data_IF_272583460472
#
_entry.id   IF_272583460472
#
_cell.length_a   1.000
_cell.length_b   1.000
_cell.length_c   1.000
_cell.angle_alpha   90.00
_cell.angle_beta   90.00
_cell.angle_gamma   90.00
#
_symmetry.space_group_name_H-M   'P 1'
#
loop_
_entity.id
_entity.type
_entity.pdbx_description
1 polymer ?
#
# COMPACT_ATOMS: atom_id res chain seq x y z
N UNK A 1 -1.21 -37.12 -41.43
CA UNK A 1 -0.44 -37.41 -40.09
C UNK A 1 0.47 -35.46 -40.21
N UNK A 2 0.61 -35.31 -41.19
CA UNK A 2 0.88 -33.73 -41.13
C UNK A 2 0.69 -32.46 -40.86
N UNK A 3 -0.15 -32.62 -40.93
CA UNK A 3 -0.98 -31.15 -39.91
C UNK A 3 -1.14 -30.86 -38.72
N UNK A 4 -0.95 -31.89 -37.47
CA UNK A 4 -0.82 -32.32 -36.06
C UNK A 4 0.53 -31.69 -35.73
N UNK A 5 1.67 -32.32 -36.51
CA UNK A 5 2.92 -31.91 -36.37
C UNK A 5 3.54 -30.39 -36.80
N UNK A 6 2.65 -29.35 -37.51
CA UNK A 6 2.70 -28.32 -37.64
C UNK A 6 2.18 -27.19 -36.51
N UNK A 7 0.92 -27.95 -35.87
CA UNK A 7 0.12 -27.09 -35.03
C UNK A 7 1.31 -27.46 -33.08
N UNK A 8 1.58 -28.73 -33.16
CA UNK A 8 2.31 -29.03 -32.28
C UNK A 8 3.80 -27.69 -32.07
N UNK A 9 4.24 -27.70 -32.87
CA UNK A 9 5.47 -27.51 -33.31
C UNK A 9 5.19 -25.67 -33.01
N UNK A 10 4.38 -25.11 -33.57
CA UNK A 10 3.44 -23.35 -33.57
C UNK A 10 3.69 -23.68 -31.94
N UNK A 11 2.45 -24.31 -31.19
CA UNK A 11 2.29 -24.14 -29.64
C UNK A 11 3.58 -24.45 -29.06
N UNK A 12 4.46 -25.08 -29.32
CA UNK A 12 5.76 -24.85 -28.63
C UNK A 12 6.63 -23.69 -29.00
N UNK A 13 6.57 -23.44 -30.57
CA UNK A 13 6.96 -21.67 -30.48
C UNK A 13 6.56 -20.63 -29.85
N UNK A 14 5.32 -20.82 -30.04
CA UNK A 14 4.59 -19.78 -28.60
C UNK A 14 4.88 -19.77 -27.69
N UNK A 15 4.80 -21.19 -26.69
CA UNK A 15 5.55 -21.38 -25.41
C UNK A 15 6.66 -21.08 -25.22
N UNK A 16 7.84 -21.48 -26.13
CA UNK A 16 8.87 -20.79 -25.80
C UNK A 16 9.04 -19.07 -25.97
N UNK A 17 8.37 -18.91 -26.86
CA UNK A 17 8.80 -16.92 -26.79
C UNK A 17 7.68 -16.21 -25.92
N UNK A 18 6.88 -16.92 -25.05
CA UNK A 18 5.80 -16.41 -23.60
C UNK A 18 6.84 -16.50 -22.78
N UNK A 19 7.99 -17.71 -22.84
CA UNK A 19 8.95 -17.95 -21.40
C UNK A 19 10.06 -17.36 -21.57
N UNK A 20 10.60 -16.59 -22.53
CA UNK A 20 11.03 -15.64 -22.97
C UNK A 20 10.85 -14.30 -22.65
N UNK A 21 9.47 -14.10 -22.88
CA UNK A 21 8.99 -12.61 -22.38
C UNK A 21 8.66 -12.91 -20.65
N UNK A 22 8.63 -13.87 -19.93
CA UNK A 22 8.76 -13.88 -18.58
C UNK A 22 10.26 -14.35 -17.96
N UNK A 23 10.60 -14.58 -18.83
CA UNK A 23 12.48 -14.42 -18.25
C UNK A 23 12.86 -12.71 -18.36
N UNK A 24 12.19 -12.11 -19.44
CA UNK A 24 12.69 -10.78 -19.36
C UNK A 24 11.82 -9.92 -18.00
N UNK A 25 10.72 -10.34 -17.70
CA UNK A 25 10.33 -10.04 -17.07
C UNK A 25 10.82 -10.15 -15.25
N UNK A 26 11.36 -11.22 -15.49
CA UNK A 26 12.07 -11.89 -14.08
C UNK A 26 13.08 -11.03 -13.71
N UNK A 27 14.05 -10.80 -14.95
CA UNK A 27 15.36 -9.97 -14.71
C UNK A 27 14.76 -8.69 -14.91
N UNK A 28 13.96 -7.68 -15.27
CA UNK A 28 13.24 -6.68 -14.65
C UNK A 28 12.64 -6.79 -13.04
N UNK A 29 12.22 -7.73 -12.86
CA UNK A 29 12.00 -7.58 -11.60
C UNK A 29 13.23 -7.70 -10.39
N UNK A 30 14.14 -8.51 -10.86
CA UNK A 30 15.27 -8.33 -10.37
C UNK A 30 16.67 -7.06 -10.14
N UNK A 31 16.06 -6.30 -11.61
CA UNK A 31 16.83 -4.98 -11.78
C UNK A 31 16.22 -3.99 -10.50
N UNK A 32 15.13 -4.05 -10.30
CA UNK A 32 14.06 -2.66 -9.62
C UNK A 32 14.60 -3.23 -8.14
N UNK A 33 15.03 -5.14 -7.69
CA UNK A 33 15.32 -5.40 -6.33
C UNK A 33 16.56 -4.84 -6.38
N UNK A 34 17.77 -5.20 -7.17
CA UNK A 34 18.77 -4.49 -7.20
C UNK A 34 19.08 -2.84 -6.57
N UNK A 35 18.11 -2.84 -7.40
CA UNK A 35 18.10 -0.87 -7.36
C UNK A 35 17.39 -0.42 -6.14
N UNK A 36 16.50 -1.05 -5.70
CA UNK A 36 16.22 -0.65 -4.01
C UNK A 36 16.94 -1.20 -2.86
N UNK A 37 18.09 -1.98 -3.30
CA UNK A 37 18.92 -2.76 -2.31
C UNK A 37 20.11 -1.69 -2.29
N UNK A 38 20.26 -1.36 -3.34
CA UNK A 38 21.71 -0.09 -3.73
C UNK A 38 20.64 1.26 -2.87
N UNK A 39 19.15 1.59 -3.05
CA UNK A 39 18.62 2.38 -1.68
C UNK A 39 19.03 2.71 -0.92
N UNK A 40 18.97 0.99 -0.43
CA UNK A 40 18.88 0.84 1.37
C UNK A 40 20.59 1.28 1.83
N UNK A 41 21.06 0.62 0.96
CA UNK A 41 22.98 1.14 1.46
C UNK A 41 22.77 2.17 0.90
N UNK A 42 22.65 2.81 0.41
CA UNK A 42 22.72 4.53 0.37
C UNK A 42 21.84 4.92 1.07
N UNK A 43 20.80 4.80 1.54
CA UNK A 43 20.32 5.47 2.96
C UNK A 43 21.27 5.07 4.37
N UNK A 44 21.13 4.17 4.55
CA UNK A 44 22.69 3.37 5.57
C UNK A 44 24.21 4.09 5.47
N UNK A 45 24.39 4.14 4.14
CA UNK A 45 25.64 5.21 4.93
C UNK A 45 25.34 6.39 4.48
N UNK A 46 24.20 7.19 4.52
CA UNK A 46 24.13 8.91 5.14
C UNK A 46 23.50 8.14 6.47
N UNK A 47 23.47 7.71 7.42
CA UNK A 47 23.65 7.13 8.78
C UNK A 47 24.90 7.94 9.56
N UNK A 48 25.90 7.87 8.69
CA UNK A 48 27.00 8.15 8.99
C UNK A 48 27.17 9.63 9.30
N UNK A 49 26.58 10.34 8.41
CA UNK A 49 26.02 12.03 8.74
C UNK A 49 25.29 11.96 10.14
N UNK A 50 24.74 10.81 10.64
CA UNK A 50 23.89 10.96 11.87
C UNK A 50 24.24 11.18 13.13
N UNK A 51 25.40 10.42 13.00
CA UNK A 51 26.92 10.91 14.23
C UNK A 51 27.17 12.16 14.44
N UNK A 52 27.25 12.80 13.16
CA UNK A 52 27.73 14.16 13.42
C UNK A 52 27.21 14.95 13.86
N UNK A 53 25.27 14.61 13.58
CA UNK A 53 24.45 15.54 13.74
C UNK A 53 23.97 15.78 15.76
N UNK A 54 24.12 13.81 15.95
CA UNK A 54 24.20 13.79 17.36
C UNK A 54 25.29 15.11 18.26
N UNK A 55 26.10 14.53 17.73
CA UNK A 55 27.74 15.65 18.31
C UNK A 55 27.49 16.73 18.42
N UNK A 56 26.72 17.38 17.30
CA UNK A 56 26.39 18.37 17.22
C UNK A 56 25.45 19.03 18.14
N UNK A 57 24.03 18.27 18.14
CA UNK A 57 23.23 17.96 19.24
C UNK A 57 23.93 18.12 20.71
N UNK A 58 24.88 17.40 20.65
CA UNK A 58 25.54 17.40 22.30
C UNK A 58 26.38 18.49 22.72
N UNK A 59 27.19 19.17 21.63
CA UNK A 59 27.93 19.82 21.78
C UNK A 59 27.09 21.21 22.20
N UNK A 60 25.39 21.07 21.34
CA UNK A 60 24.62 22.35 21.83
C UNK A 60 24.25 22.42 23.22
N UNK A 61 23.67 21.15 23.73
CA UNK A 61 23.80 21.30 24.80
C UNK A 61 24.65 21.35 25.67
N UNK A 62 25.68 20.86 25.89
CA UNK A 62 26.76 21.36 26.55
C UNK A 62 27.01 23.43 26.61
N UNK A 63 26.75 23.92 25.29
CA UNK A 63 27.26 25.04 25.34
C UNK A 63 25.87 25.85 26.09
N UNK A 64 24.61 25.54 26.28
CA UNK A 64 23.33 25.94 26.79
C UNK A 64 23.96 25.68 28.15
N UNK A 65 24.36 24.91 28.58
CA UNK A 65 24.43 23.94 29.66
C UNK A 65 25.34 25.24 30.52
N UNK A 66 26.53 25.50 29.92
CA UNK A 66 28.00 26.39 30.18
C UNK A 66 27.24 27.86 30.06
N UNK A 67 26.19 28.13 28.77
CA UNK A 67 25.87 29.99 29.11
C UNK A 67 24.58 29.92 30.47
N UNK A 68 24.16 29.18 30.49
CA UNK A 68 23.56 29.13 31.95
C UNK A 68 23.87 28.73 33.43
N UNK A 69 24.88 28.51 32.91
CA UNK A 69 26.16 28.60 34.21
C UNK A 69 26.57 29.80 34.55
N UNK A 70 27.37 30.50 33.26
CA UNK A 70 27.83 31.72 33.20
C UNK A 70 26.93 32.80 33.67
N UNK A 71 25.99 32.57 33.36
CA UNK A 71 24.43 33.34 33.92
C UNK A 71 24.44 33.51 35.25
N UNK A 72 24.13 32.42 35.51
CA UNK A 72 23.95 32.00 37.22
C UNK A 72 25.59 32.63 38.09
N UNK A 73 26.83 32.53 37.54
CA UNK A 73 27.89 33.49 38.09
C UNK A 73 27.82 34.84 38.33
N UNK A 74 27.32 35.53 36.83
CA UNK A 74 26.97 36.67 36.82
C UNK A 74 26.14 37.18 37.41
N UNK A 75 25.14 36.94 38.37
CA UNK A 75 24.25 37.10 38.74
C UNK A 75 24.67 37.77 39.80
N UNK A 76 25.58 37.66 40.42
CA UNK A 76 26.83 38.32 41.51
C UNK A 76 27.62 39.61 41.35
N UNK A 77 27.91 40.46 39.99
CA UNK A 77 28.23 41.39 40.14
C UNK A 77 27.48 42.73 39.79
N UNK A 78 27.32 43.77 40.35
CA UNK A 78 26.69 45.02 40.27
C UNK A 78 27.22 46.13 39.80
N UNK A 79 27.21 46.52 38.42
CA UNK A 79 27.11 47.65 37.37
C UNK A 79 26.30 47.50 36.48
N UNK A 80 25.96 48.94 36.32
CA UNK A 80 24.47 49.23 35.44
C UNK A 80 24.94 49.06 34.17
N UNK A 81 26.13 49.15 33.45
CA UNK A 81 26.43 49.22 32.16
C UNK A 81 26.60 47.51 31.61
N UNK A 82 26.45 46.80 32.66
CA UNK A 82 26.61 45.47 32.46
C UNK A 82 25.14 44.71 32.24
N UNK A 83 23.96 45.88 32.46
CA UNK A 83 22.09 45.38 32.53
C UNK A 83 21.86 45.05 30.86
N UNK A 84 22.39 45.83 30.34
CA UNK A 84 21.84 46.10 29.03
C UNK A 84 22.78 44.83 27.93
N UNK A 85 24.28 44.27 28.01
CA UNK A 85 24.73 43.18 27.59
C UNK A 85 24.12 42.16 28.41
N UNK A 86 23.63 42.09 29.45
CA UNK A 86 23.06 41.21 30.52
C UNK A 86 21.61 40.46 29.76
N UNK A 87 21.44 41.43 29.38
CA UNK A 87 19.43 41.29 28.90
C UNK A 87 19.95 41.15 27.24
N UNK A 88 20.84 41.52 26.26
CA UNK A 88 20.96 40.77 24.92
C UNK A 88 21.87 39.75 25.22
N UNK A 89 22.37 39.06 26.19
CA UNK A 89 23.26 37.82 26.29
C UNK A 89 21.91 36.93 27.19
N UNK A 90 21.02 37.31 27.61
CA UNK A 90 19.87 36.36 27.91
C UNK A 90 18.78 36.43 27.00
N UNK A 91 18.51 36.82 26.03
CA UNK A 91 17.56 36.91 24.62
C UNK A 91 18.67 36.36 23.71
N UNK A 92 19.85 36.49 23.61
CA UNK A 92 20.64 35.45 22.78
C UNK A 92 20.62 34.05 22.96
N UNK A 93 20.61 33.80 24.52
CA UNK A 93 20.67 32.58 24.80
C UNK A 93 19.27 31.80 24.58
N UNK A 94 17.93 32.75 24.90
CA UNK A 94 16.52 32.43 24.77
C UNK A 94 16.44 31.55 23.31
N UNK A 95 17.03 32.37 22.70
CA UNK A 95 16.85 32.04 21.23
C UNK A 95 17.94 30.16 20.80
N UNK A 96 18.76 30.57 21.14
CA UNK A 96 19.75 29.58 21.19
C UNK A 96 19.16 28.29 21.65
N UNK A 97 18.62 27.87 23.29
CA UNK A 97 17.62 26.92 23.41
C UNK A 97 16.62 26.93 22.62
N UNK A 98 15.66 27.73 22.13
CA UNK A 98 14.38 27.33 21.43
C UNK A 98 15.23 26.92 19.79
N UNK A 99 16.36 27.04 19.30
CA UNK A 99 16.79 26.64 18.04
C UNK A 99 17.20 25.19 18.29
N UNK A 100 17.88 25.31 19.60
CA UNK A 100 18.15 23.77 19.94
C UNK A 100 16.98 22.52 20.32
N UNK A 101 15.59 23.12 20.29
CA UNK A 101 15.23 22.06 21.19
C UNK A 101 14.29 22.12 19.30
N UNK A 102 13.88 22.76 18.84
CA UNK A 102 13.33 22.61 17.24
C UNK A 102 14.06 22.22 16.67
N UNK A 103 15.81 21.98 16.53
CA UNK A 103 16.48 21.36 15.63
C UNK A 103 16.09 19.74 16.28
N UNK A 104 16.10 19.68 17.60
CA UNK A 104 16.19 18.35 17.98
C UNK A 104 14.80 17.43 17.73
N UNK A 105 13.36 18.33 18.07
CA UNK A 105 12.45 17.87 17.66
C UNK A 105 12.36 17.68 15.47
N UNK A 106 13.07 18.36 15.10
CA UNK A 106 13.15 18.33 13.81
C UNK A 106 13.98 16.69 13.41
N UNK A 107 14.77 16.45 14.07
CA UNK A 107 15.58 15.04 14.05
C UNK A 107 15.11 14.06 14.34
N UNK A 108 14.32 14.40 15.35
CA UNK A 108 13.70 12.70 15.90
C UNK A 108 12.34 12.66 14.96
N UNK A 109 11.46 14.26 14.29
CA UNK A 109 10.67 13.74 13.20
C UNK A 109 11.28 13.19 11.92
N UNK A 110 12.59 13.26 11.68
CA UNK A 110 13.59 12.55 9.86
C UNK A 110 13.92 11.79 10.54
N UNK A 111 14.25 11.30 12.01
CA UNK A 111 14.42 9.64 12.22
C UNK A 111 13.74 8.61 11.75
N UNK A 112 12.17 9.22 12.98
CA UNK A 112 11.07 8.44 12.65
C UNK A 112 10.89 7.93 11.02
N UNK A 113 11.26 8.87 10.43
CA UNK A 113 10.44 9.14 8.78
C UNK A 113 11.36 7.96 8.18
N UNK A 114 12.78 8.51 8.19
CA UNK A 114 14.15 6.97 7.61
C UNK A 114 13.33 6.07 8.68
N UNK A 115 13.43 5.70 9.47
CA UNK A 115 12.86 4.45 10.09
C UNK A 115 11.42 3.69 9.70
N UNK A 116 10.40 4.55 9.61
CA UNK A 116 9.45 4.23 9.13
C UNK A 116 10.02 3.65 7.03
N UNK A 117 10.52 4.53 6.44
CA UNK A 117 10.87 4.49 5.19
C UNK A 117 12.07 3.05 4.99
N UNK A 118 13.04 2.82 5.91
CA UNK A 118 13.43 1.32 5.79
C UNK A 118 12.63 0.08 5.93
N UNK A 119 11.79 0.78 6.94
CA UNK A 119 10.14 -0.49 7.04
C UNK A 119 9.73 -1.44 5.76
N UNK A 120 9.43 -0.16 5.45
CA UNK A 120 8.40 0.33 4.12
C UNK A 120 9.24 -0.51 3.20
N UNK A 121 10.92 -0.39 2.89
CA UNK A 121 11.45 -1.08 1.87
C UNK A 121 12.08 -2.24 1.88
N UNK A 122 11.97 -3.01 3.08
CA UNK A 122 12.21 -4.40 3.99
C UNK A 122 10.99 -5.27 3.46
N UNK A 123 9.89 -4.44 3.85
CA UNK A 123 8.67 -4.96 3.83
C UNK A 123 7.83 -5.44 2.07
N UNK A 124 8.49 -4.33 0.91
CA UNK A 124 8.83 -4.16 -0.62
C UNK A 124 9.43 -5.56 -0.93
N UNK A 125 10.48 -5.36 -0.39
CA UNK A 125 11.55 -6.27 -0.70
C UNK A 125 10.78 -7.92 -0.04
N UNK A 126 10.43 -7.72 0.45
CA UNK A 126 9.79 -9.05 0.94
C UNK A 126 8.67 -10.02 0.55
N UNK A 127 7.94 -9.00 0.28
CA UNK A 127 6.48 -8.93 -0.70
C UNK A 127 6.87 -9.31 -1.83
N UNK A 128 7.60 -9.03 -2.58
CA UNK A 128 8.48 -9.50 -3.84
C UNK A 128 8.95 -10.38 -4.18
N UNK A 129 10.01 -10.87 -2.89
CA UNK A 129 10.63 -12.28 -3.03
C UNK A 129 9.88 -13.48 -2.81
N UNK A 130 8.43 -13.07 -1.98
CA UNK A 130 7.33 -14.38 -1.96
C UNK A 130 7.16 -14.75 -3.43
N UNK A 131 6.29 -14.37 -4.29
CA UNK A 131 6.20 -14.64 -5.36
C UNK A 131 7.65 -15.19 -6.45
N UNK A 132 8.47 -14.45 -6.22
CA UNK A 132 9.97 -14.95 -6.53
C UNK A 132 10.17 -16.05 -6.53
N UNK A 133 10.02 -16.65 -5.40
CA UNK A 133 10.67 -17.66 -5.33
C UNK A 133 10.56 -19.05 -5.46
N UNK A 134 8.94 -18.96 -5.59
CA UNK A 134 8.07 -20.21 -6.26
C UNK A 134 8.60 -20.13 -7.85
N UNK A 135 8.32 -19.34 -8.38
CA UNK A 135 9.07 -18.99 -9.93
C UNK A 135 10.33 -19.50 -10.23
N UNK A 136 11.84 -19.00 -9.40
CA UNK A 136 12.44 -19.93 -9.22
C UNK A 136 12.66 -21.29 -9.51
N UNK A 137 12.18 -21.78 -8.32
CA UNK A 137 11.53 -23.70 -8.37
C UNK A 137 11.25 -23.91 -9.23
N UNK A 138 10.28 -23.44 -9.82
CA UNK A 138 9.32 -23.94 -11.05
C UNK A 138 9.94 -23.87 -11.94
N UNK A 139 10.96 -23.33 -12.68
CA UNK A 139 11.74 -23.07 -13.17
C UNK A 139 13.43 -23.86 -13.65
N UNK A 140 13.59 -24.33 -12.08
CA UNK A 140 14.52 -25.33 -12.38
C UNK A 140 14.45 -26.75 -12.47
N UNK A 141 13.17 -26.88 -12.14
CA UNK A 141 12.00 -28.14 -11.89
C UNK A 141 11.68 -28.14 -13.69
N UNK A 142 11.33 -27.30 -14.68
CA UNK A 142 10.60 -27.44 -15.48
C UNK A 142 11.85 -28.38 -16.75
N UNK A 143 12.99 -27.87 -16.35
CA UNK A 143 14.01 -28.72 -17.73
C UNK A 143 13.85 -30.61 -17.15
N UNK A 144 12.79 -30.76 -16.20
CA UNK A 144 12.85 -32.43 -15.71
C UNK A 144 11.44 -33.06 -15.75
N UNK A 145 10.78 -31.76 -15.66
CA UNK A 145 8.98 -32.26 -15.76
C UNK A 145 8.60 -33.30 -17.28
N UNK A 146 7.98 -33.83 -16.66
CA UNK A 146 6.97 -34.29 -17.61
C UNK A 146 6.34 -33.40 -18.11
N UNK A 147 6.02 -33.50 -20.02
CA UNK A 147 5.00 -32.90 -20.81
C UNK A 147 3.77 -32.35 -20.35
N UNK A 148 3.40 -33.38 -19.46
CA UNK A 148 1.84 -33.31 -19.18
C UNK A 148 1.81 -32.50 -17.69
N UNK A 149 2.58 -31.70 -17.29
CA UNK A 149 2.53 -31.05 -15.93
C UNK A 149 3.26 -29.47 -16.63
N UNK A 150 3.73 -29.40 -17.38
CA UNK A 150 4.16 -28.16 -17.95
C UNK A 150 3.00 -27.48 -18.31
N UNK A 151 1.59 -27.56 -18.42
CA UNK A 151 0.35 -26.40 -18.53
C UNK A 151 0.19 -26.27 -16.87
N UNK A 152 0.05 -26.66 -16.37
CA UNK A 152 -0.37 -26.46 -14.66
C UNK A 152 0.65 -25.56 -14.30
N UNK A 153 2.33 -25.84 -14.32
CA UNK A 153 3.19 -25.10 -14.32
C UNK A 153 3.43 -23.94 -14.60
N UNK A 154 2.85 -23.51 -16.02
CA UNK A 154 2.76 -22.38 -16.67
C UNK A 154 1.94 -21.43 -15.81
N UNK A 155 0.71 -21.94 -15.71
CA UNK A 155 -0.72 -21.48 -14.92
C UNK A 155 0.11 -20.83 -13.30
N UNK A 156 0.65 -21.76 -12.80
CA UNK A 156 1.49 -21.44 -11.10
C UNK A 156 2.39 -20.04 -12.12
N UNK A 157 3.31 -20.18 -12.42
CA UNK A 157 4.41 -18.93 -13.25
C UNK A 157 3.43 -17.74 -13.25
N UNK A 158 2.55 -17.85 -14.57
CA UNK A 158 1.41 -16.87 -14.47
C UNK A 158 0.73 -15.91 -13.53
N UNK A 159 -0.01 -16.94 -12.51
CA UNK A 159 -0.26 -16.49 -11.06
C UNK A 159 0.63 -15.84 -10.55
N UNK A 160 1.79 -15.96 -10.37
CA UNK A 160 2.40 -15.45 -9.75
C UNK A 160 3.46 -14.03 -10.31
N UNK A 161 3.20 -14.19 -11.81
CA UNK A 161 3.77 -12.94 -12.49
C UNK A 161 2.35 -11.72 -12.06
N UNK A 162 1.46 -12.07 -12.27
CA UNK A 162 -0.30 -11.55 -12.10
C UNK A 162 -0.18 -10.57 -10.66
N UNK A 163 0.56 -11.26 -9.74
CA UNK A 163 0.89 -10.88 -8.26
C UNK A 163 1.81 -9.90 -8.48
N UNK A 164 2.97 -10.15 -8.63
CA UNK A 164 4.06 -9.20 -8.85
C UNK A 164 3.25 -7.92 -9.36
N UNK A 165 2.64 -7.86 -10.78
CA UNK A 165 2.45 -6.66 -11.34
C UNK A 165 1.49 -5.96 -10.78
N UNK A 166 0.33 -6.60 -10.19
CA UNK A 166 -0.18 -5.79 -9.17
C UNK A 166 0.51 -5.38 -7.77
N UNK A 167 1.58 -5.92 -7.43
CA UNK A 167 2.04 -5.47 -6.35
C UNK A 167 2.73 -3.96 -6.87
N UNK A 168 3.12 -4.21 -8.18
CA UNK A 168 3.93 -3.03 -8.88
C UNK A 168 3.55 -1.81 -8.90
N UNK A 169 2.00 -2.18 -9.61
CA UNK A 169 1.02 -1.29 -10.16
C UNK A 169 0.44 -0.48 -8.91
N UNK A 170 0.14 -1.28 -7.63
CA UNK A 170 -0.47 -0.80 -6.31
C UNK A 170 0.60 0.56 -5.75
N UNK A 171 1.76 -0.14 -5.78
CA UNK A 171 3.47 0.74 -5.17
C UNK A 171 3.74 2.06 -5.87
N UNK A 172 3.10 1.97 -7.45
CA UNK A 172 3.21 3.27 -8.36
C UNK A 172 1.63 3.95 -8.15
N UNK A 173 0.41 3.87 -7.41
CA UNK A 173 -0.42 4.20 -7.30
C UNK A 173 -0.21 4.97 -5.95
N UNK A 174 0.14 4.30 -4.77
CA UNK A 174 0.25 5.37 -4.00
C UNK A 174 1.42 5.91 -3.96
N UNK A 175 2.67 6.11 -4.85
CA UNK A 175 3.51 6.98 -5.21
C UNK A 175 3.03 7.87 -6.39
N UNK A 176 1.97 7.83 -7.16
CA UNK A 176 1.00 8.56 -7.76
C UNK A 176 0.54 9.78 -6.70
N UNK A 177 -0.37 9.16 -5.90
CA UNK A 177 -1.32 9.70 -4.94
C UNK A 177 -0.44 10.32 -3.40
N UNK A 178 0.97 10.02 -3.33
CA UNK A 178 1.67 10.53 -2.25
C UNK A 178 2.24 12.16 -2.94
N UNK A 179 2.21 11.99 -4.65
CA UNK A 179 3.38 13.02 -5.37
C UNK A 179 1.68 14.05 -5.74
N UNK A 180 0.83 13.94 -5.38
CA UNK A 180 -0.71 14.43 -6.37
C UNK A 180 -0.65 14.39 -7.85
N UNK A 181 -0.03 13.41 -8.25
CA UNK A 181 0.17 13.17 -9.54
C UNK A 181 -1.23 11.52 -10.14
N UNK A 182 -2.16 11.37 -9.47
CA UNK A 182 -3.11 10.80 -9.75
C UNK A 182 -4.09 11.15 -10.86
N UNK A 183 -4.42 10.76 -11.53
CA UNK A 183 -4.72 11.67 -12.53
C UNK A 183 -6.46 10.11 -13.23
N UNK A 184 -7.34 10.80 -12.94
CA UNK A 184 -8.68 9.75 -13.10
C UNK A 184 -9.18 10.85 -14.39
N UNK A 185 -9.36 9.88 -15.42
CA UNK A 185 -9.95 10.24 -16.69
C UNK A 185 -11.64 9.82 -16.58
N UNK A 186 -12.05 10.94 -16.49
CA UNK A 186 -14.22 10.56 -16.18
C UNK A 186 -14.57 10.44 -17.47
N UNK A 187 -15.20 9.53 -17.62
CA UNK A 187 -16.76 9.35 -18.55
C UNK A 187 -17.66 8.87 -18.10
N UNK A 188 -19.03 9.00 -18.83
CA UNK A 188 -19.89 8.27 -18.45
C UNK A 188 -19.68 6.90 -18.15
N UNK A 189 -19.67 6.48 -16.75
CA UNK A 189 -19.86 4.91 -16.71
C UNK A 189 -20.97 4.33 -16.07
N UNK A 190 -21.43 3.31 -16.69
CA UNK A 190 -22.50 2.61 -16.06
C UNK A 190 -21.76 1.37 -14.62
N UNK A 191 -22.63 1.90 -13.80
CA UNK A 191 -21.83 1.09 -12.14
C UNK A 191 -21.96 -0.46 -12.21
N UNK A 192 -23.71 -0.58 -12.68
CA UNK A 192 -23.79 -1.67 -13.13
C UNK A 192 -23.17 -2.91 -13.97
N UNK A 193 -22.60 -2.38 -14.72
CA UNK A 193 -21.08 -3.07 -15.15
C UNK A 193 -20.06 -3.17 -14.64
N UNK A 194 -19.99 -2.22 -14.18
CA UNK A 194 -18.23 -2.03 -13.51
C UNK A 194 -18.41 -2.89 -12.16
N UNK A 195 -19.93 -3.35 -11.66
CA UNK A 195 -19.96 -4.17 -10.17
C UNK A 195 -19.92 -5.57 -10.87
N UNK A 196 -20.34 -6.09 -12.06
CA UNK A 196 -20.54 -7.32 -12.37
C UNK A 196 -19.22 -7.93 -12.90
N UNK A 197 -18.39 -6.72 -13.72
CA UNK A 197 -16.83 -6.95 -14.17
C UNK A 197 -16.45 -7.84 -12.44
N UNK A 198 -16.19 -7.06 -11.62
CA UNK A 198 -15.89 -7.38 -10.07
C UNK A 198 -15.81 -7.99 -9.32
N UNK A 199 -17.24 -8.56 -9.47
CA UNK A 199 -17.99 -9.79 -9.18
C UNK A 199 -17.35 -10.74 -9.98
N UNK A 200 -17.17 -10.77 -11.12
CA UNK A 200 -16.88 -11.78 -11.93
C UNK A 200 -15.36 -12.20 -11.97
N UNK A 201 -14.49 -11.37 -12.05
CA UNK A 201 -13.35 -11.63 -11.35
C UNK A 201 -12.98 -12.34 -9.70
N UNK A 202 -13.56 -11.19 -9.10
CA UNK A 202 -13.33 -12.43 -7.82
C UNK A 202 -14.23 -13.89 -7.72
N UNK A 203 -15.08 -13.94 -8.07
CA UNK A 203 -15.90 -15.34 -8.22
C UNK A 203 -15.07 -16.52 -7.89
N UNK A 204 -14.40 -16.77 -9.09
CA UNK A 204 -13.00 -18.34 -8.75
C UNK A 204 -12.69 -18.35 -7.41
N UNK A 205 -12.18 -17.22 -7.28
CA UNK A 205 -11.08 -17.26 -5.34
C UNK A 205 -12.58 -17.91 -4.64
N UNK A 206 -13.45 -17.00 -4.54
CA UNK A 206 -14.59 -17.10 -3.36
C UNK A 206 -15.62 -18.54 -3.39
N UNK A 207 -15.35 -19.03 -4.63
CA UNK A 207 -15.52 -20.23 -5.14
C UNK A 207 -14.68 -21.37 -4.42
N UNK A 208 -13.83 -21.43 -5.12
CA UNK A 208 -12.43 -22.43 -4.26
C UNK A 208 -12.50 -22.40 -2.90
N UNK A 209 -12.62 -21.65 -2.56
CA UNK A 209 -12.98 -21.05 -0.38
C UNK A 209 -14.02 -21.33 -0.29
N UNK A 210 -15.27 -22.05 -1.21
CA UNK A 210 -16.55 -22.40 -0.74
C UNK A 210 -17.17 -20.83 -0.07
N UNK A 211 -17.13 -20.08 -0.26
CA UNK A 211 -17.66 -18.70 0.58
C UNK A 211 -19.11 -18.42 -0.15
N UNK A 212 -19.86 -18.27 0.53
CA UNK A 212 -21.25 -17.65 0.24
C UNK A 212 -21.19 -16.71 -0.05
N UNK A 213 -21.84 -16.22 -1.80
CA UNK A 213 -21.40 -14.66 -2.03
C UNK A 213 -22.92 -14.30 -2.57
N UNK A 214 -23.16 -13.36 -1.74
CA UNK A 214 -25.01 -12.72 -2.20
C UNK A 214 -24.95 -11.93 -2.78
N UNK A 215 -25.34 -11.58 -3.83
CA UNK A 215 -25.33 -9.63 -4.01
C UNK A 215 -26.97 -9.18 -4.40
N UNK A 216 -27.15 -7.99 -3.53
CA UNK A 216 -28.51 -7.13 -3.67
C UNK A 216 -27.94 -5.37 -4.77
N UNK A 217 -28.22 -5.45 -6.23
CA UNK A 217 -27.77 -4.48 -6.99
C UNK A 217 -29.64 -4.12 -7.55
N UNK A 218 -29.84 -2.91 -7.67
CA UNK A 218 -31.25 -2.50 -8.29
C UNK A 218 -31.43 -2.74 -9.54
N UNK A 219 -32.29 -2.32 -10.25
CA UNK A 219 -32.74 -2.60 -11.63
C UNK A 219 -32.17 -1.73 -12.70
N UNK A 220 -31.45 -1.79 -13.68
CA UNK A 220 -31.46 -0.45 -14.48
C UNK A 220 -30.19 0.09 -14.33
N UNK A 221 -29.54 1.03 -15.16
CA UNK A 221 -28.29 1.70 -15.39
C UNK A 221 -28.26 2.69 -14.03
N UNK A 222 -27.21 2.57 -13.42
CA UNK A 222 -26.57 3.33 -12.38
C UNK A 222 -25.29 4.34 -13.55
N UNK A 223 -25.13 5.81 -13.42
CA UNK A 223 -24.51 6.34 -13.88
C UNK A 223 -23.70 7.48 -13.13
N UNK A 224 -22.45 6.99 -12.98
CA UNK A 224 -21.18 8.09 -12.35
C UNK A 224 -20.38 8.59 -13.77
N UNK A 225 -19.95 10.01 -13.44
CA UNK A 225 -19.02 10.21 -14.02
C UNK A 225 -17.49 10.19 -13.20
N UNK A 226 -17.10 8.81 -13.86
CA UNK A 226 -15.73 8.18 -13.52
C UNK A 226 -14.76 7.62 -14.50
N UNK A 227 -13.77 7.14 -13.68
CA UNK A 227 -12.52 6.39 -14.75
C UNK A 227 -13.40 4.54 -14.66
N UNK A 228 -13.21 4.45 -15.70
CA UNK A 228 -13.86 2.88 -15.40
C UNK A 228 -12.65 1.57 -15.22
N UNK A 229 -11.24 1.55 -15.18
CA UNK A 229 -11.09 1.14 -14.83
C UNK A 229 -10.13 1.18 -13.59
N UNK A 230 -10.50 2.88 -12.87
CA UNK A 230 -9.94 2.70 -11.47
C UNK A 230 -11.25 2.83 -10.78
N UNK A 231 -12.41 2.56 -11.37
CA UNK A 231 -13.41 1.89 -10.36
C UNK A 231 -13.78 0.54 -10.02
N UNK A 232 -13.38 -0.15 -11.36
CA UNK A 232 -13.21 -1.14 -10.90
C UNK A 232 -12.07 -1.94 -10.11
N UNK A 233 -10.79 -0.78 -10.40
CA UNK A 233 -9.81 -1.47 -8.88
C UNK A 233 -9.99 -1.02 -7.58
N UNK A 234 -11.45 -0.18 -7.39
CA UNK A 234 -12.00 0.33 -6.33
C UNK A 234 -12.86 -1.44 -5.61
N UNK A 235 -13.32 -1.34 -6.44
CA UNK A 235 -14.17 -2.89 -5.87
C UNK A 235 -13.50 -4.12 -6.36
N UNK A 236 -12.52 -4.16 -7.10
CA UNK A 236 -11.65 -5.32 -6.96
C UNK A 236 -10.84 -5.17 -5.74
N UNK A 237 -10.15 -4.21 -5.64
CA UNK A 237 -9.62 -4.51 -4.13
C UNK A 237 -10.17 -4.80 -3.06
N UNK A 238 -11.36 -4.28 -2.94
CA UNK A 238 -12.25 -4.56 -1.97
C UNK A 238 -12.78 -5.94 -1.72
N UNK A 239 -13.61 -6.47 -2.70
CA UNK A 239 -13.90 -7.99 -2.81
C UNK A 239 -12.95 -8.30 -2.68
N UNK A 240 -11.67 -8.63 -3.45
CA UNK A 240 -10.28 -9.95 -3.06
C UNK A 240 -9.90 -9.37 -1.57
N UNK A 241 -10.21 -8.18 -0.86
CA UNK A 241 -10.47 -8.02 0.92
C UNK A 241 -11.11 -9.21 1.38
N UNK A 242 -12.20 -8.98 1.32
CA UNK A 242 -13.59 -9.76 1.76
C UNK A 242 -13.14 -11.30 1.67
N UNK A 243 -12.53 -11.66 0.16
CA UNK A 243 -12.59 -13.35 -0.41
C UNK A 243 -11.23 -13.87 0.66
N UNK A 244 -10.07 -12.45 1.17
CA UNK A 244 -8.52 -12.81 1.47
C UNK A 244 -9.20 -13.18 2.82
N UNK A 245 -10.34 -12.30 3.57
CA UNK A 245 -10.38 -12.34 5.20
C UNK A 245 -11.08 -13.29 5.65
N UNK A 246 -12.09 -13.78 4.75
CA UNK A 246 -12.91 -14.74 5.06
C UNK A 246 -12.54 -16.09 5.07
N UNK A 247 -12.93 -16.69 6.41
CA UNK A 247 -12.73 -18.14 6.32
C UNK A 247 -13.69 -19.17 5.07
N UNK A 248 -13.22 -20.37 4.54
CA UNK A 248 -13.46 -21.10 3.80
C UNK A 248 -15.24 -21.36 4.54
N UNK A 249 -15.85 -21.34 3.81
CA UNK A 249 -17.42 -21.50 4.21
C UNK A 249 -17.90 -20.49 4.65
N UNK A 250 -17.16 -19.22 4.64
CA UNK A 250 -18.10 -17.97 5.17
C UNK A 250 -18.69 -17.28 4.19
N UNK A 251 -19.09 -15.78 4.62
CA UNK A 251 -20.33 -15.13 3.77
C UNK A 251 -19.69 -14.25 3.53
N UNK A 252 -19.58 -13.76 2.52
CA UNK A 252 -19.39 -12.03 1.68
C UNK A 252 -20.93 -11.45 0.81
N UNK A 253 -21.19 -10.77 1.27
CA UNK A 253 -22.28 -10.13 0.47
C UNK A 253 -21.87 -8.27 0.21
N UNK A 254 -22.69 -8.49 -1.07
CA UNK A 254 -22.22 -7.28 -1.87
C UNK A 254 -23.80 -6.59 -2.39
N UNK A 255 -24.00 -5.22 -1.51
CA UNK A 255 -25.29 -4.29 -2.42
C UNK A 255 -24.76 -3.13 -2.68
N UNK A 256 -25.79 -2.44 -3.65
CA UNK A 256 -25.51 -0.99 -4.18
C UNK A 256 -27.30 -0.61 -4.32
N UNK A 257 -27.10 0.40 -3.51
CA UNK A 257 -28.28 1.13 -3.05
C UNK A 257 -27.95 2.66 -3.46
N UNK A 258 -29.43 3.64 -4.13
CA UNK A 258 -29.32 4.83 -3.92
C UNK A 258 -30.73 5.91 -3.31
N UNK A 259 -29.65 6.37 -2.66
CA UNK A 259 -30.36 7.42 -1.68
C UNK A 259 -30.16 8.98 -2.61
N UNK A 260 -31.25 9.61 -3.00
CA UNK A 260 -30.98 10.73 -4.00
C UNK A 260 -30.25 10.53 -4.96
N UNK A 261 -29.12 11.56 -4.95
CA UNK A 261 -27.85 11.66 -5.75
C UNK A 261 -26.85 10.96 -5.61
N UNK A 262 -26.86 9.80 -4.60
CA UNK A 262 -25.41 9.31 -4.36
C UNK A 262 -26.04 7.69 -4.40
N UNK A 263 -25.18 7.20 -5.22
CA UNK A 263 -24.99 5.50 -4.94
C UNK A 263 -24.15 5.09 -4.04
N UNK A 264 -24.54 4.62 -2.94
CA UNK A 264 -24.09 4.10 -1.70
C UNK A 264 -23.71 2.18 -2.09
N UNK A 265 -22.77 1.69 -2.42
CA UNK A 265 -22.10 0.31 -2.52
C UNK A 265 -21.53 -0.31 -1.13
N UNK A 266 -21.99 -1.10 -0.38
CA UNK A 266 -21.30 -1.69 0.58
C UNK A 266 -21.21 -3.25 0.02
N UNK A 267 -20.07 -3.73 0.51
CA UNK A 267 -19.40 -4.97 1.03
C UNK A 267 -18.97 -5.53 1.95
N UNK A 268 -19.69 -6.31 2.44
CA UNK A 268 -19.59 -6.97 4.02
C UNK A 268 -19.52 -8.28 3.96
N UNK A 269 -18.48 -9.26 4.93
CA UNK A 269 -18.02 -10.35 4.94
C UNK A 269 -18.07 -10.53 6.45
N UNK A 270 -18.11 -11.88 6.71
CA UNK A 270 -17.97 -12.30 7.82
C UNK A 270 -16.64 -13.07 8.56
N UNK A 271 -15.25 -12.33 8.27
CA UNK A 271 -14.47 -12.74 8.53
C UNK A 271 -13.61 -12.71 9.29
N UNK A 272 -12.49 -12.35 9.70
CA UNK A 272 -11.62 -12.41 11.03
C UNK A 272 -12.03 -10.68 11.64
N UNK A 273 -12.51 -10.05 10.84
CA UNK A 273 -12.95 -8.83 11.37
C UNK A 273 -11.39 -7.87 11.67
N UNK A 274 -11.41 -6.72 12.15
CA UNK A 274 -10.47 -5.56 12.00
C UNK A 274 -10.84 -5.04 13.74
N UNK A 275 -9.35 -4.84 14.20
CA UNK A 275 -9.26 -4.75 15.60
C UNK A 275 -9.33 -3.41 15.77
N UNK A 276 -9.84 -2.45 16.87
CA UNK A 276 -10.35 -1.38 17.37
C UNK A 276 -9.17 -0.63 17.28
N UNK A 277 -8.18 -1.06 17.38
CA UNK A 277 -7.00 -0.39 17.57
C UNK A 277 -6.12 0.08 16.21
N UNK A 278 -6.38 -0.70 15.25
CA UNK A 278 -6.08 -0.86 13.73
C UNK A 278 -7.23 -0.29 13.14
N UNK A 279 -8.36 -0.12 13.15
CA UNK A 279 -10.32 0.23 12.25
C UNK A 279 -9.70 1.73 11.76
N UNK A 280 -9.32 2.87 13.30
CA UNK A 280 -8.75 4.49 12.43
C UNK A 280 -8.16 4.49 11.60
N UNK A 281 -7.34 2.94 10.91
CA UNK A 281 -5.80 3.42 10.40
C UNK A 281 -5.72 2.33 9.11
N UNK A 282 -7.06 2.00 8.82
CA UNK A 282 -7.11 1.12 7.64
C UNK A 282 -6.76 1.30 6.73
N UNK A 283 -7.11 2.85 6.41
CA UNK A 283 -6.71 3.62 4.87
C UNK A 283 -5.42 4.13 5.20
N UNK A 284 -4.87 3.78 5.59
CA UNK A 284 -3.41 4.49 5.85
C UNK A 284 -2.44 3.84 5.27
N UNK A 285 -1.45 4.17 4.31
CA UNK A 285 -0.21 3.77 3.63
C UNK A 285 0.10 2.40 5.01
N UNK A 286 0.22 1.16 4.54
CA UNK A 286 1.54 0.33 5.13
C UNK A 286 0.91 -0.18 6.55
N UNK A 287 -0.55 0.10 6.98
CA UNK A 287 -1.10 -0.65 8.17
C UNK A 287 -1.69 -1.84 8.09
N UNK A 288 -1.87 -2.64 8.68
CA UNK A 288 -1.93 -4.06 8.45
C UNK A 288 -1.98 -4.61 10.05
N UNK A 289 -3.72 -5.07 10.55
CA UNK A 289 -3.50 -5.79 11.85
C UNK A 289 -2.82 -7.23 11.55
N UNK A 290 -2.32 -7.37 12.87
CA UNK A 290 -1.22 -8.19 13.34
C UNK A 290 -2.42 -9.96 13.07
N UNK A 291 -3.46 -9.99 13.06
CA UNK A 291 -4.27 -10.79 13.68
C UNK A 291 -5.04 -10.92 12.23
N UNK A 292 -4.52 -10.07 10.89
CA UNK A 292 -4.69 -10.75 9.63
C UNK A 292 -2.92 -11.72 8.72
N UNK A 293 -2.14 -10.53 9.56
CA UNK A 293 -0.68 -11.00 9.04
C UNK A 293 -0.65 -12.58 9.54
N UNK A 294 -1.34 -13.20 10.46
CA UNK A 294 -1.38 -14.92 10.64
C UNK A 294 -2.46 -15.59 10.02
N UNK A 295 -3.13 -15.00 9.50
CA UNK A 295 -4.43 -15.71 8.72
C UNK A 295 -4.26 -15.87 7.88
N UNK A 296 -4.01 -14.49 6.42
CA UNK A 296 -3.23 -15.02 4.93
C UNK A 296 -2.00 -14.46 4.75
N UNK A 297 -1.02 -14.46 5.40
CA UNK A 297 0.23 -13.86 5.20
C UNK A 297 0.19 -12.66 4.38
N UNK A 298 0.85 -11.89 3.80
CA UNK A 298 1.30 -11.18 2.75
C UNK A 298 0.21 -9.83 1.76
N UNK A 299 0.85 -9.10 2.04
CA UNK A 299 -0.07 -7.89 0.93
C UNK A 299 0.92 -6.72 1.96
N UNK A 300 0.98 -5.93 0.99
CA UNK A 300 1.81 -4.49 1.44
C UNK A 300 1.12 -3.40 2.18
N UNK A 301 -0.28 -4.13 2.45
CA UNK A 301 -1.35 -3.26 3.01
C UNK A 301 -1.68 -1.42 2.59
N UNK A 302 -1.64 -1.29 1.14
CA UNK A 302 -1.49 -0.21 0.60
C UNK A 302 -2.99 -0.55 -0.58
N UNK A 303 -3.96 -1.39 -0.31
CA UNK A 303 -4.95 -1.79 -1.25
C UNK A 303 -6.37 -0.81 -0.37
N UNK A 304 -6.18 -0.55 0.28
CA UNK A 304 -7.06 -0.22 1.00
C UNK A 304 -7.08 1.68 0.75
N UNK A 305 -5.83 2.19 1.17
CA UNK A 305 -5.26 3.48 0.50
C UNK A 305 -5.93 3.74 -0.54
N UNK A 306 -5.41 3.04 -1.52
CA UNK A 306 -5.49 2.97 -3.49
C UNK A 306 -6.79 3.74 -3.19
N UNK A 307 -7.70 2.88 -2.67
CA UNK A 307 -9.35 2.61 -2.63
C UNK A 307 -9.55 3.64 -2.27
N UNK A 308 -9.26 4.64 -0.87
CA UNK A 308 -9.29 5.88 -0.44
C UNK A 308 -9.20 6.92 -1.29
N UNK A 309 -8.30 6.82 -1.70
CA UNK A 309 -7.56 8.13 -2.94
C UNK A 309 -8.13 7.97 -3.98
N UNK A 310 -8.36 6.81 -4.79
CA UNK A 310 -9.42 6.92 -6.15
C UNK A 310 -10.67 7.28 -5.33
N UNK A 311 -11.44 6.57 -4.47
CA UNK A 311 -13.06 7.17 -3.97
C UNK A 311 -12.64 8.58 -4.27
N UNK A 312 -12.00 9.41 -3.23
CA UNK A 312 -11.86 10.58 -2.93
C UNK A 312 -12.01 11.38 -4.19
N UNK A 313 -11.16 10.95 -5.63
CA UNK A 313 -10.47 11.17 -6.99
C UNK A 313 -12.19 11.28 -7.42
N UNK A 314 -12.94 10.60 -7.16
CA UNK A 314 -14.48 10.85 -7.93
C UNK A 314 -15.13 11.44 -6.99
N UNK A 315 -14.77 12.11 -6.25
CA UNK A 315 -16.18 12.91 -5.62
C UNK A 315 -16.36 11.79 -4.05
N UNK A 316 -16.21 11.35 -4.69
CA UNK A 316 -16.56 10.06 -3.31
C UNK A 316 -16.46 9.84 -1.91
N UNK A 317 -16.77 9.69 -0.98
CA UNK A 317 -16.16 8.88 0.42
C UNK A 317 -16.14 6.96 0.55
N UNK A 318 -15.37 6.81 1.06
CA UNK A 318 -14.89 5.50 2.17
C UNK A 318 -15.22 5.26 3.76
N UNK A 319 -15.75 3.89 4.19
CA UNK A 319 -15.81 4.27 5.48
C UNK A 319 -15.57 2.66 5.52
N UNK A 320 -15.08 1.91 6.89
CA UNK A 320 -14.95 0.93 6.19
C UNK A 320 -15.35 0.94 8.22
N UNK A 321 -15.78 -0.28 8.37
CA UNK A 321 -17.04 -0.56 9.94
C UNK A 321 -16.49 -2.39 10.25
N UNK A 322 -16.55 -2.25 11.81
CA UNK A 322 -15.99 -3.49 11.97
C UNK A 322 -16.54 -3.74 13.32
N UNK A 323 -17.00 -4.54 14.30
CA UNK A 323 -17.47 -4.78 15.61
C UNK A 323 -16.23 -5.65 16.20
N UNK A 324 -15.04 -5.79 15.91
CA UNK A 324 -13.64 -6.27 16.09
C UNK A 324 -13.38 -7.75 15.34
N UNK A 325 -12.64 -8.43 16.14
CA UNK A 325 -12.03 -9.71 15.78
C UNK A 325 -13.35 -10.70 16.22
N UNK A 326 -13.50 -11.44 14.59
CA UNK A 326 -13.78 -12.60 14.34
C UNK A 326 -15.45 -12.08 14.61
N UNK A 327 -15.27 -11.15 14.31
CA UNK A 327 -17.15 -10.11 13.77
C UNK A 327 -17.41 -9.58 12.02
N UNK A 328 -16.30 -9.86 11.37
CA UNK A 328 -16.37 -9.48 9.94
C UNK A 328 -16.16 -8.19 9.84
N UNK A 329 -16.29 -7.71 8.50
CA UNK A 329 -16.21 -6.19 7.94
C UNK A 329 -17.50 -5.71 7.24
N UNK A 330 -17.57 -4.92 7.23
CA UNK A 330 -18.16 -4.33 6.21
C UNK A 330 -17.09 -2.67 5.42
N UNK A 331 -17.12 -2.43 4.03
CA UNK A 331 -16.41 -1.12 3.41
C UNK A 331 -17.70 -0.73 2.54
N UNK A 332 -18.19 0.66 3.47
CA UNK A 332 -19.16 1.06 2.28
C UNK A 332 -18.71 2.53 1.27
N UNK A 333 -18.87 2.18 -0.14
CA UNK A 333 -18.28 3.56 -0.91
C UNK A 333 -19.51 4.41 -1.42
N UNK A 334 -19.26 5.66 -1.37
CA UNK A 334 -20.18 6.81 -2.00
C UNK A 334 -19.92 7.29 -3.10
N UNK A 335 -20.58 6.99 -3.93
CA UNK A 335 -20.44 7.69 -5.03
C UNK A 335 -21.43 8.89 -6.21
N UNK A 336 -21.15 10.00 -5.96
CA UNK A 336 -22.17 10.60 -6.88
C UNK A 336 -22.65 10.57 -8.04
N UNK A 337 -23.89 10.18 -8.28
CA UNK A 337 -24.69 9.66 -9.48
C UNK A 337 -24.53 11.00 -10.45
N UNK A 338 -24.49 11.09 -11.86
CA UNK A 338 -25.08 11.58 -12.44
C UNK A 338 -26.82 10.97 -13.71
N UNK A 339 -27.41 12.14 -13.83
CA UNK A 339 -28.35 11.75 -14.88
C UNK A 339 -28.41 11.12 -15.75
N UNK A 340 -29.18 10.11 -16.29
CA UNK A 340 -29.22 9.38 -17.56
C UNK A 340 -29.21 10.97 -18.67
N UNK A 341 -27.87 11.02 -19.63
CA UNK A 341 -28.25 12.13 -20.21
C UNK A 341 -28.85 12.03 -21.81
#
# INVERSE_FOLDING_TARGET
MSENDGKEEREVANAAHELFLLGQKAVEARAVLAALQNQLSDASNRLVDTQQVEQLIEANQQLVLAILLAQSDAATLPRLEDQCLYQELREASAQLVLAALSAQDLHATAERALSQQKNILAMVAHELRNPLTPISLIAERMVRLPSDQLPRMRELIEGQVRHISKLVDDLLDVSRVSTGKLRVERQHVDMIEILNNAIGACSPVMTAKQQHFETHLPNGALFVNGDPARLTQILGNLLANAAKYTPAGGKIALAATVDADVLRISISDSGIGISAKVLPFIFDPYVQDEHAIGFNGSGLGIGLTVVRELVEAHGGKVVGMSEGSGKGSEFVVTLPLVSAG
#
